data_IF_544719334847
#
_entry.id   IF_544719334847
#
_cell.length_a   1.000
_cell.length_b   1.000
_cell.length_c   1.000
_cell.angle_alpha   90.00
_cell.angle_beta   90.00
_cell.angle_gamma   90.00
#
_symmetry.space_group_name_H-M   'P 1'
#
loop_
_entity.id
_entity.type
_entity.pdbx_description
1 polymer ?
#
# COMPACT_ATOMS: atom_id res chain seq x y z
N UNK A 1 -31.78 -76.61 -22.54
CA UNK A 1 -30.57 -75.83 -22.82
C UNK A 1 -30.59 -74.20 -22.58
N UNK A 2 -30.36 -74.17 -21.44
CA UNK A 2 -28.78 -73.39 -21.48
C UNK A 2 -28.72 -72.21 -22.22
N UNK A 3 -29.16 -70.95 -21.74
CA UNK A 3 -28.25 -70.14 -20.70
C UNK A 3 -26.89 -69.71 -21.41
N UNK A 4 -26.39 -68.55 -21.37
CA UNK A 4 -25.21 -67.54 -21.72
C UNK A 4 -25.34 -66.42 -21.21
N UNK A 5 -24.32 -66.33 -20.22
CA UNK A 5 -23.66 -64.91 -19.33
C UNK A 5 -22.97 -64.03 -20.49
N UNK A 6 -23.43 -62.85 -20.45
CA UNK A 6 -22.41 -62.05 -20.94
C UNK A 6 -22.00 -60.87 -19.64
N UNK A 7 -20.87 -60.81 -18.84
CA UNK A 7 -20.83 -59.96 -18.23
C UNK A 7 -19.73 -58.91 -19.00
N UNK A 8 -19.96 -57.45 -18.52
CA UNK A 8 -19.04 -56.49 -18.54
C UNK A 8 -19.46 -55.83 -18.12
N UNK A 9 -17.70 -55.45 -17.69
CA UNK A 9 -17.38 -54.51 -16.19
C UNK A 9 -17.43 -53.21 -16.38
N UNK A 10 -17.61 -53.03 -14.70
CA UNK A 10 -17.80 -51.53 -14.14
C UNK A 10 -16.47 -50.89 -14.15
N UNK A 11 -16.53 -50.46 -15.34
CA UNK A 11 -15.18 -49.30 -15.51
C UNK A 11 -15.60 -47.99 -15.07
N UNK A 12 -14.38 -47.80 -13.75
CA UNK A 12 -13.91 -47.09 -12.76
C UNK A 12 -13.30 -45.79 -13.59
N UNK A 13 -14.01 -45.08 -14.11
CA UNK A 13 -13.22 -44.14 -14.57
C UNK A 13 -12.64 -43.16 -13.46
N UNK A 14 -11.23 -43.22 -13.23
CA UNK A 14 -10.43 -42.47 -12.51
C UNK A 14 -10.56 -41.23 -13.40
N UNK A 15 -11.11 -40.24 -12.89
CA UNK A 15 -10.47 -38.94 -13.55
C UNK A 15 -9.63 -38.14 -13.30
N UNK A 16 -8.57 -38.87 -13.88
CA UNK A 16 -7.30 -37.72 -13.48
C UNK A 16 -7.54 -36.53 -13.72
N UNK A 17 -7.90 -35.58 -12.81
CA UNK A 17 -7.64 -34.50 -12.27
C UNK A 17 -6.30 -33.97 -12.29
N UNK A 18 -5.87 -33.41 -13.61
CA UNK A 18 -4.07 -32.85 -13.96
C UNK A 18 -4.55 -31.55 -13.48
N UNK A 19 -4.50 -31.58 -11.58
CA UNK A 19 -4.25 -30.06 -11.56
C UNK A 19 -2.82 -29.88 -11.98
N UNK A 20 -2.73 -28.93 -13.25
CA UNK A 20 -1.50 -28.19 -13.67
C UNK A 20 -1.62 -27.09 -12.28
N UNK A 21 -0.37 -28.02 -11.26
CA UNK A 21 0.49 -27.21 -10.46
C UNK A 21 0.87 -26.28 -11.71
N UNK A 22 0.90 -25.07 -11.86
CA UNK A 22 1.59 -24.02 -12.00
C UNK A 22 2.89 -23.51 -11.23
N UNK A 23 3.92 -24.18 -12.08
CA UNK A 23 5.04 -24.21 -11.50
C UNK A 23 5.89 -23.09 -11.70
N UNK A 24 5.30 -22.09 -10.71
CA UNK A 24 6.12 -20.80 -10.47
C UNK A 24 7.14 -20.87 -10.90
N UNK A 25 7.86 -21.37 -10.33
CA UNK A 25 9.35 -21.61 -10.24
C UNK A 25 9.50 -21.12 -11.78
N UNK A 26 9.61 -22.12 -12.56
CA UNK A 26 9.18 -21.62 -14.33
C UNK A 26 9.82 -20.39 -14.93
N UNK A 27 8.66 -19.41 -14.64
CA UNK A 27 8.07 -18.66 -15.08
C UNK A 27 9.41 -17.25 -14.41
N UNK A 28 9.56 -17.17 -13.27
CA UNK A 28 10.85 -16.43 -12.53
C UNK A 28 12.16 -16.99 -12.97
N UNK A 29 12.74 -18.57 -13.51
CA UNK A 29 13.82 -18.43 -13.97
C UNK A 29 13.79 -17.85 -15.38
N UNK A 30 12.77 -17.96 -16.48
CA UNK A 30 12.39 -17.75 -17.47
C UNK A 30 12.40 -15.91 -18.02
N UNK A 31 12.16 -15.26 -16.56
CA UNK A 31 12.31 -13.66 -16.71
C UNK A 31 13.47 -13.35 -16.55
N UNK A 32 14.58 -14.11 -15.72
CA UNK A 32 15.78 -13.66 -15.23
C UNK A 32 16.96 -14.33 -16.56
N UNK A 33 16.87 -15.23 -16.95
CA UNK A 33 17.34 -15.51 -18.44
C UNK A 33 17.08 -14.28 -20.11
N UNK A 34 15.60 -13.48 -19.78
CA UNK A 34 15.80 -12.51 -20.50
C UNK A 34 16.58 -11.26 -20.32
N UNK A 35 16.80 -10.90 -19.00
CA UNK A 35 18.04 -9.89 -18.30
C UNK A 35 19.21 -10.15 -18.44
N UNK A 36 19.71 -11.55 -18.67
CA UNK A 36 21.29 -11.75 -18.74
C UNK A 36 22.19 -11.18 -19.88
N UNK A 37 21.61 -10.18 -20.70
CA UNK A 37 22.96 -9.57 -21.56
C UNK A 37 23.73 -8.51 -20.89
N UNK A 38 24.24 -7.96 -21.78
CA UNK A 38 25.95 -7.00 -20.98
C UNK A 38 24.91 -5.69 -20.44
N UNK A 39 24.56 -5.65 -19.05
CA UNK A 39 23.32 -4.14 -18.96
C UNK A 39 25.15 -3.04 -18.56
N UNK A 40 25.63 -2.56 -19.79
CA UNK A 40 26.48 -1.41 -20.06
C UNK A 40 25.90 -0.12 -19.54
N UNK A 41 26.22 0.75 -18.39
CA UNK A 41 25.76 1.65 -18.09
C UNK A 41 25.97 2.80 -19.29
N UNK A 42 24.65 3.26 -20.09
CA UNK A 42 25.43 3.92 -21.15
C UNK A 42 25.90 5.06 -20.19
N UNK A 43 27.13 5.92 -21.15
CA UNK A 43 27.77 7.20 -20.31
C UNK A 43 27.10 8.29 -20.23
N UNK A 44 26.50 8.69 -21.38
CA UNK A 44 25.36 10.23 -21.54
C UNK A 44 24.46 9.62 -20.46
N UNK A 45 24.14 8.94 -19.96
CA UNK A 45 23.67 8.73 -18.27
C UNK A 45 24.00 8.99 -16.98
N UNK A 46 25.22 9.10 -16.97
CA UNK A 46 26.11 9.18 -16.18
C UNK A 46 26.08 10.85 -15.29
N UNK A 47 25.39 10.59 -14.38
CA UNK A 47 25.25 11.89 -13.60
C UNK A 47 26.77 12.39 -13.04
N UNK A 48 27.74 13.44 -13.55
CA UNK A 48 28.79 13.89 -13.07
C UNK A 48 29.02 14.20 -11.57
N UNK A 49 27.50 14.61 -10.90
CA UNK A 49 27.69 15.46 -9.92
C UNK A 49 27.25 14.43 -8.81
N UNK A 50 27.31 12.66 -8.73
CA UNK A 50 27.17 11.94 -7.98
C UNK A 50 29.02 11.74 -7.46
N UNK A 51 29.61 11.87 -8.33
CA UNK A 51 31.21 11.85 -8.13
C UNK A 51 31.27 13.01 -7.36
N UNK A 52 30.53 13.84 -7.31
CA UNK A 52 30.82 14.94 -5.84
C UNK A 52 30.47 14.97 -4.85
N UNK A 53 31.10 15.67 -3.27
CA UNK A 53 29.98 15.47 -2.53
C UNK A 53 29.58 16.64 -2.23
N UNK A 54 30.09 17.51 -2.94
CA UNK A 54 28.98 18.90 -2.93
C UNK A 54 29.58 20.10 -1.65
N UNK A 55 30.85 19.41 -1.26
CA UNK A 55 31.40 20.23 -0.13
C UNK A 55 33.45 20.84 -0.69
N UNK A 56 33.46 20.18 -1.71
CA UNK A 56 34.71 20.89 -2.54
C UNK A 56 35.07 22.49 -2.20
N UNK A 57 36.01 22.62 -2.00
CA UNK A 57 36.62 23.93 -1.83
C UNK A 57 36.16 24.92 -3.21
N UNK A 58 35.45 25.60 -3.15
CA UNK A 58 35.14 26.95 -4.06
C UNK A 58 33.30 26.84 -4.44
N UNK A 59 32.62 25.46 -4.13
CA UNK A 59 31.61 25.01 -4.50
C UNK A 59 30.47 26.44 -3.47
N UNK A 60 29.49 26.67 -4.48
CA UNK A 60 28.72 27.46 -4.50
C UNK A 60 27.57 27.30 -3.18
N UNK A 61 27.32 28.01 -1.79
CA UNK A 61 26.01 27.61 -1.15
C UNK A 61 26.82 26.74 0.13
N UNK A 62 27.85 26.68 0.27
CA UNK A 62 28.68 26.17 1.23
C UNK A 62 28.01 26.63 2.56
N UNK A 63 27.48 26.17 3.22
CA UNK A 63 26.90 26.62 4.68
C UNK A 63 27.29 25.79 5.78
N UNK A 64 27.64 26.00 7.07
CA UNK A 64 27.63 25.43 8.57
C UNK A 64 26.04 24.29 8.73
N UNK A 65 26.42 23.53 8.77
CA UNK A 65 25.42 22.03 8.90
C UNK A 65 25.58 21.28 8.00
N UNK A 66 25.43 21.56 6.65
CA UNK A 66 25.43 20.41 5.58
C UNK A 66 26.25 19.69 5.92
N UNK A 67 25.46 18.15 5.70
CA UNK A 67 26.70 17.09 5.48
C UNK A 67 26.72 16.56 3.88
N UNK A 68 28.56 15.81 3.96
CA UNK A 68 28.78 15.66 2.83
C UNK A 68 28.02 14.69 2.02
N UNK A 69 27.41 14.90 0.48
CA UNK A 69 27.29 13.10 0.01
C UNK A 69 28.42 12.19 -0.27
N UNK A 70 27.65 11.06 -0.40
CA UNK A 70 27.86 9.95 -0.82
C UNK A 70 28.27 10.04 -2.02
N UNK A 71 29.60 9.41 -2.52
CA UNK A 71 29.84 9.42 -4.01
C UNK A 71 29.88 8.20 -4.46
N UNK A 72 30.06 8.45 -5.99
CA UNK A 72 29.61 6.76 -7.33
C UNK A 72 29.93 7.09 -8.68
N UNK A 73 30.96 6.69 -8.88
CA UNK A 73 31.08 7.18 -10.60
C UNK A 73 30.12 6.37 -11.70
N UNK A 74 29.63 5.68 -10.98
CA UNK A 74 28.50 4.77 -11.61
C UNK A 74 26.97 5.28 -11.38
N UNK A 75 26.58 5.89 -10.94
CA UNK A 75 25.11 6.40 -10.45
C UNK A 75 24.91 5.51 -9.52
N UNK A 76 25.60 4.90 -8.50
CA UNK A 76 25.04 4.42 -7.48
C UNK A 76 24.15 2.95 -7.87
N UNK A 77 24.45 2.97 -9.29
CA UNK A 77 23.82 1.32 -10.27
C UNK A 77 24.05 0.24 -9.29
N UNK A 78 24.90 0.16 -8.37
CA UNK A 78 25.36 -1.09 -7.79
C UNK A 78 24.75 -1.10 -6.28
N UNK A 79 24.35 -0.08 -5.92
CA UNK A 79 23.90 0.28 -4.67
C UNK A 79 23.25 -0.91 -3.58
N UNK A 80 22.02 -1.36 -4.19
CA UNK A 80 21.71 -2.88 -3.92
C UNK A 80 22.44 -3.91 -4.11
N UNK A 81 23.53 -4.33 -4.72
CA UNK A 81 23.71 -5.22 -4.04
C UNK A 81 24.10 -5.98 -3.17
N UNK A 82 23.88 -6.94 -3.12
CA UNK A 82 24.01 -8.27 -1.75
C UNK A 82 22.90 -7.72 -0.62
N UNK A 83 22.04 -6.63 -1.30
CA UNK A 83 20.66 -7.22 -0.33
C UNK A 83 19.62 -7.33 -1.17
N UNK A 84 18.91 -7.54 -0.25
CA UNK A 84 17.29 -8.40 -0.53
C UNK A 84 16.28 -7.25 -1.22
N UNK A 85 16.74 -7.33 -2.32
CA UNK A 85 15.72 -6.34 -3.12
C UNK A 85 14.11 -6.71 -3.49
N UNK A 86 13.73 -4.98 -3.29
CA UNK A 86 12.22 -4.81 -2.84
C UNK A 86 11.33 -5.61 -4.18
N UNK A 87 11.83 -5.42 -5.75
CA UNK A 87 11.58 -6.03 -7.14
C UNK A 87 9.93 -6.38 -6.85
N UNK A 88 9.47 -5.36 -6.96
CA UNK A 88 8.02 -5.51 -7.01
C UNK A 88 6.80 -6.19 -5.82
N UNK A 89 7.83 -6.36 -4.58
CA UNK A 89 7.17 -6.92 -3.45
C UNK A 89 6.60 -5.84 -2.31
N UNK A 90 5.69 -5.64 -1.19
CA UNK A 90 6.23 -5.02 -0.56
C UNK A 90 6.66 -5.41 0.74
N UNK A 91 7.91 -5.67 0.69
CA UNK A 91 8.55 -6.53 2.23
C UNK A 91 8.87 -5.57 3.05
N UNK A 92 8.29 -6.00 3.99
CA UNK A 92 7.63 -5.51 6.08
C UNK A 92 9.03 -5.61 6.14
N UNK A 93 9.87 -6.42 6.16
CA UNK A 93 11.84 -6.55 7.23
C UNK A 93 12.62 -5.42 6.40
N UNK A 94 12.19 -4.45 5.64
CA UNK A 94 13.12 -3.96 4.78
C UNK A 94 14.27 -4.94 3.57
N UNK A 95 14.07 -3.66 2.55
CA UNK A 95 14.21 -4.14 1.31
C UNK A 95 15.26 -2.75 0.41
N UNK A 96 15.85 -3.18 -0.67
CA UNK A 96 16.74 -1.99 -1.55
C UNK A 96 16.31 -1.69 -2.86
N UNK A 97 15.49 -1.11 -3.03
CA UNK A 97 15.12 -0.61 -4.45
C UNK A 97 16.34 -0.21 -5.60
N UNK A 98 17.03 -0.73 -6.43
CA UNK A 98 17.65 -0.29 -7.75
C UNK A 98 17.43 -0.01 -8.41
N UNK A 99 15.66 0.36 -8.99
CA UNK A 99 14.76 1.57 -9.85
C UNK A 99 14.91 2.93 -9.91
N UNK A 100 15.73 3.50 -10.95
CA UNK A 100 16.30 5.08 -10.86
C UNK A 100 14.06 5.73 -10.78
N UNK A 101 14.97 7.04 -9.93
CA UNK A 101 13.92 8.15 -9.54
C UNK A 101 12.88 8.00 -10.98
N UNK A 102 13.39 8.41 -11.82
CA UNK A 102 12.67 8.73 -13.45
C UNK A 102 12.35 10.37 -13.67
N UNK A 103 11.58 10.77 -15.02
CA UNK A 103 11.71 11.86 -14.88
C UNK A 103 11.15 13.28 -13.36
N UNK A 104 11.86 14.30 -13.92
CA UNK A 104 11.58 15.16 -13.03
C UNK A 104 10.38 16.58 -13.86
N UNK A 105 9.36 16.74 -13.10
CA UNK A 105 8.70 18.00 -14.01
C UNK A 105 9.31 18.97 -13.90
N UNK A 106 8.51 19.80 -14.53
CA UNK A 106 9.56 21.65 -14.79
C UNK A 106 8.69 21.80 -13.40
N UNK A 107 9.51 23.20 -12.66
CA UNK A 107 8.81 23.81 -11.67
C UNK A 107 7.53 24.12 -12.18
N UNK A 108 7.12 24.78 -12.97
CA UNK A 108 5.59 25.08 -13.65
C UNK A 108 4.73 24.05 -13.16
N UNK A 109 5.30 22.82 -13.72
CA UNK A 109 4.31 21.58 -13.45
C UNK A 109 4.31 20.66 -12.09
N UNK A 110 4.54 21.57 -11.24
CA UNK A 110 4.80 20.86 -9.50
C UNK A 110 3.55 20.33 -9.72
N UNK A 111 3.45 19.45 -8.76
CA UNK A 111 2.44 18.91 -8.10
C UNK A 111 2.03 19.64 -6.35
N UNK A 112 0.19 19.95 -6.47
CA UNK A 112 0.03 20.42 -5.11
C UNK A 112 -1.53 19.99 -5.02
N UNK A 113 -1.63 19.08 -3.66
CA UNK A 113 -3.03 18.91 -3.89
C UNK A 113 -3.81 19.75 -2.40
N UNK A 114 -5.04 19.59 -2.29
CA UNK A 114 -5.46 20.40 -1.49
C UNK A 114 -6.94 19.30 -0.77
N UNK A 115 -6.99 18.94 0.80
CA UNK A 115 -8.24 18.66 0.78
C UNK A 115 -9.57 19.69 0.67
N UNK A 116 -10.41 19.27 -0.21
CA UNK A 116 -11.57 19.99 0.01
C UNK A 116 -13.10 19.11 1.21
N UNK A 117 -12.90 18.19 1.06
CA UNK A 117 -13.81 17.86 2.25
C UNK A 117 -13.15 16.64 2.77
N UNK A 118 -13.37 16.62 4.16
CA UNK A 118 -13.32 17.31 4.80
C UNK A 118 -12.92 18.28 5.14
N UNK A 119 -13.21 19.56 5.62
CA UNK A 119 -12.76 21.11 5.92
C UNK A 119 -12.21 20.84 7.42
N UNK A 120 -11.22 21.87 7.76
CA UNK A 120 -10.65 21.72 8.89
C UNK A 120 -12.11 22.93 9.76
N UNK A 121 -12.72 21.99 11.05
CA UNK A 121 -14.08 22.08 11.84
C UNK A 121 -15.49 21.75 11.83
N UNK A 122 -14.92 20.57 10.42
CA UNK A 122 -16.28 20.13 10.26
C UNK A 122 -16.80 19.31 11.06
N UNK A 123 -17.81 18.55 11.19
CA UNK A 123 -18.25 17.78 12.05
C UNK A 123 -18.72 16.53 11.25
N UNK A 124 -18.53 15.26 11.23
CA UNK A 124 -19.13 14.15 10.00
C UNK A 124 -19.53 13.30 11.06
N UNK A 125 -20.85 13.17 10.78
CA UNK A 125 -22.00 12.01 11.53
C UNK A 125 -21.13 10.69 11.69
N UNK A 126 -21.39 10.21 12.76
CA UNK A 126 -20.53 8.78 12.96
C UNK A 126 -21.40 7.73 12.01
N UNK A 127 -20.30 6.74 11.86
CA UNK A 127 -20.78 5.10 11.55
C UNK A 127 -22.16 5.72 10.09
N UNK A 128 -21.53 6.69 9.55
CA UNK A 128 -22.65 7.20 8.27
C UNK A 128 -21.02 7.12 7.38
N UNK A 129 -21.79 7.21 6.15
CA UNK A 129 -21.12 7.33 4.75
C UNK A 129 -20.69 8.14 4.67
N UNK A 130 -19.42 8.62 4.22
CA UNK A 130 -18.98 10.19 3.70
C UNK A 130 -18.14 10.13 2.63
N UNK A 131 -18.05 10.80 1.74
CA UNK A 131 -16.91 11.08 1.13
C UNK A 131 -16.11 11.85 1.57
N UNK A 132 -13.92 11.73 0.87
CA UNK A 132 -12.82 12.57 0.96
C UNK A 132 -13.12 12.56 -0.64
N UNK A 133 -12.55 13.87 -0.55
CA UNK A 133 -12.63 15.32 -1.85
C UNK A 133 -11.10 15.81 -1.75
N UNK A 134 -10.24 15.86 -2.73
CA UNK A 134 -9.19 15.58 -2.83
C UNK A 134 -8.90 16.55 -4.27
N UNK A 135 -8.69 18.01 -4.45
CA UNK A 135 -8.32 18.68 -5.44
C UNK A 135 -6.87 19.17 -5.43
N UNK A 136 -6.59 18.56 -6.83
CA UNK A 136 -4.73 18.50 -7.01
C UNK A 136 -4.68 19.49 -8.54
N UNK A 137 -3.84 19.46 -8.14
CA UNK A 137 -2.64 20.52 -9.47
C UNK A 137 -1.60 19.94 -10.34
N UNK A 138 -1.69 19.94 -12.05
CA UNK A 138 0.08 19.07 -12.74
C UNK A 138 -0.34 17.73 -11.98
N UNK A 139 -1.41 16.61 -11.56
CA UNK A 139 -1.14 14.77 -11.46
C UNK A 139 -2.29 14.61 -12.69
N UNK A 140 -1.70 13.98 -13.55
CA UNK A 140 -1.88 12.77 -14.44
C UNK A 140 -2.59 12.08 -13.85
N UNK A 141 -3.84 11.58 -13.12
CA UNK A 141 -4.55 10.76 -12.39
C UNK A 141 -5.20 9.55 -12.93
N UNK A 142 -5.44 8.45 -12.16
CA UNK A 142 -5.92 7.07 -12.89
C UNK A 142 -4.52 6.32 -13.13
N UNK A 143 -3.14 6.67 -13.02
CA UNK A 143 -2.46 5.29 -12.51
C UNK A 143 -2.18 4.50 -11.17
N UNK A 144 -2.86 3.87 -11.11
CA UNK A 144 -2.51 2.91 -9.84
C UNK A 144 -2.35 1.58 -10.24
N UNK A 145 -0.67 1.17 -10.66
CA UNK A 145 0.20 0.02 -10.75
C UNK A 145 -0.47 -0.72 -9.63
N UNK A 146 -0.26 -2.21 -9.81
CA UNK A 146 -0.74 -3.55 -8.65
C UNK A 146 0.38 -3.55 -8.11
N UNK A 147 0.44 -3.16 -6.92
CA UNK A 147 1.12 -2.75 -5.32
C UNK A 147 1.28 -3.91 -5.42
N UNK A 148 0.64 -5.04 -5.41
CA UNK A 148 1.29 -6.69 -5.20
C UNK A 148 2.60 -7.44 -5.58
N UNK A 149 2.47 -6.79 -7.07
CA UNK A 149 3.65 -7.29 -7.87
C UNK A 149 4.39 -6.29 -8.54
N UNK A 150 4.15 -5.09 -8.28
CA UNK A 150 4.75 -4.33 -9.51
C UNK A 150 5.39 -2.75 -8.59
N UNK A 151 5.51 -3.00 -7.20
CA UNK A 151 5.58 -1.71 -6.19
C UNK A 151 7.32 -1.67 -6.01
N UNK A 152 7.30 -0.24 -6.48
CA UNK A 152 8.35 0.96 -6.90
C UNK A 152 9.40 0.02 -8.05
N UNK A 153 8.53 -1.04 -9.11
CA UNK A 153 9.46 -1.57 -10.40
C UNK A 153 9.51 -0.62 -11.48
N UNK A 154 9.09 0.45 -11.15
CA UNK A 154 9.36 1.62 -12.50
C UNK A 154 9.30 2.98 -12.36
N UNK A 155 10.05 3.76 -12.81
CA UNK A 155 10.69 5.15 -12.60
C UNK A 155 9.35 6.03 -13.00
N UNK A 156 9.44 7.37 -12.06
CA UNK A 156 8.63 8.58 -12.69
C UNK A 156 8.24 8.81 -13.76
N UNK A 157 7.60 8.64 -14.37
CA UNK A 157 6.51 9.38 -15.70
C UNK A 157 6.06 10.54 -15.60
N UNK A 158 6.01 11.17 -16.56
CA UNK A 158 5.18 12.86 -17.32
C UNK A 158 4.70 12.63 -18.75
N UNK A 159 3.09 13.08 -18.55
CA UNK A 159 2.58 12.61 -19.60
C UNK A 159 3.03 14.26 -20.73
N UNK A 160 2.18 14.27 -21.67
CA UNK A 160 2.83 14.86 -23.23
C UNK A 160 2.37 16.37 -22.48
N UNK A 161 2.55 17.01 -21.10
CA UNK A 161 2.01 18.42 -20.72
C UNK A 161 3.33 18.82 -19.77
N UNK A 162 3.93 17.76 -19.27
CA UNK A 162 4.81 17.43 -18.56
C UNK A 162 4.29 17.70 -16.74
N UNK A 163 3.30 16.81 -16.95
CA UNK A 163 2.54 16.48 -15.52
C UNK A 163 2.96 15.07 -14.82
N UNK A 164 2.65 14.67 -13.86
CA UNK A 164 3.14 13.69 -13.16
C UNK A 164 2.22 12.44 -13.50
N UNK A 165 2.66 11.69 -14.13
CA UNK A 165 1.56 10.26 -14.27
C UNK A 165 1.73 9.23 -12.75
N UNK A 166 0.51 9.02 -11.87
CA UNK A 166 0.31 9.01 -10.72
C UNK A 166 -0.94 8.52 -10.11
N UNK A 167 -0.97 8.75 -8.94
CA UNK A 167 -2.47 8.54 -8.59
C UNK A 167 -2.13 8.61 -6.57
N UNK A 168 -3.60 9.17 -5.94
CA UNK A 168 -3.65 9.70 -4.83
C UNK A 168 -4.18 8.44 -4.04
N UNK A 169 -2.96 8.47 -2.77
CA UNK A 169 -3.08 7.71 -1.40
C UNK A 169 -4.44 8.87 -0.78
N UNK A 170 -5.37 8.12 0.32
CA UNK A 170 -5.78 8.80 1.20
C UNK A 170 -5.83 8.07 2.55
N UNK A 171 -5.12 8.38 3.39
CA UNK A 171 -5.15 8.02 5.13
C UNK A 171 -5.90 8.60 6.06
N UNK A 172 -6.93 7.91 6.81
CA UNK A 172 -7.53 8.96 7.69
C UNK A 172 -6.57 7.97 9.27
N UNK A 173 -6.17 8.97 9.97
CA UNK A 173 -5.94 8.20 11.18
C UNK A 173 -6.39 9.02 12.47
N UNK A 174 -6.93 8.01 13.61
CA UNK A 174 -7.26 8.93 15.06
C UNK A 174 -5.60 9.49 15.33
N UNK A 175 -6.49 10.48 15.87
CA UNK A 175 -5.13 11.76 16.46
C UNK A 175 -5.99 12.14 17.59
N UNK A 176 -7.18 11.25 18.87
CA UNK A 176 -7.15 11.56 19.84
C UNK A 176 -7.85 13.05 19.89
N UNK A 177 -7.44 14.10 19.96
CA UNK A 177 -7.39 15.30 20.06
C UNK A 177 -6.84 16.04 18.75
N UNK A 178 -8.44 17.50 18.71
CA UNK A 178 -7.29 18.06 17.41
C UNK A 178 -6.07 19.43 17.36
N UNK A 179 -5.34 19.46 18.76
CA UNK A 179 -4.36 19.90 18.99
C UNK A 179 -3.22 18.63 19.52
N UNK A 180 -3.63 17.43 19.05
CA UNK A 180 -2.39 16.39 19.44
C UNK A 180 -0.97 16.64 18.54
N UNK A 181 -0.31 17.11 19.42
CA UNK A 181 1.38 17.19 19.47
C UNK A 181 1.86 15.65 18.85
N UNK A 182 1.45 14.53 19.09
CA UNK A 182 1.74 13.40 18.93
C UNK A 182 1.81 12.87 17.50
N UNK A 183 2.70 12.17 16.83
CA UNK A 183 2.63 11.36 15.54
C UNK A 183 1.87 10.60 15.62
N UNK A 184 1.16 9.69 15.38
CA UNK A 184 -0.05 9.05 15.11
C UNK A 184 0.97 7.74 14.72
N UNK A 185 0.73 6.58 15.06
CA UNK A 185 1.55 5.29 14.63
C UNK A 185 0.96 5.10 13.18
N UNK A 186 2.55 4.84 12.08
CA UNK A 186 1.95 4.70 10.78
C UNK A 186 1.44 3.58 10.39
N UNK A 187 1.55 2.49 11.27
CA UNK A 187 1.11 1.16 10.87
C UNK A 187 -0.74 1.25 11.09
N UNK A 188 -1.33 1.98 11.75
CA UNK A 188 -2.55 2.01 12.29
C UNK A 188 -3.08 3.77 11.65
N UNK A 189 -3.98 2.99 10.62
CA UNK A 189 -5.31 4.09 10.53
C UNK A 189 -6.71 3.25 10.55
N UNK A 190 -7.26 4.97 10.18
CA UNK A 190 -9.13 4.10 10.22
C UNK A 190 -9.72 3.93 8.58
N UNK A 191 -8.99 4.51 8.39
CA UNK A 191 -9.21 4.32 6.18
C UNK A 191 -8.26 4.41 5.84
N UNK A 192 -7.75 3.58 4.95
CA UNK A 192 -7.05 3.85 3.57
C UNK A 192 -7.78 3.48 1.97
N UNK A 193 -7.18 4.32 0.95
CA UNK A 193 -7.75 4.19 -0.29
C UNK A 193 -5.79 4.64 -1.15
N UNK A 194 -6.07 3.95 -1.95
CA UNK A 194 -5.22 4.10 -3.50
C UNK A 194 -6.39 4.77 -4.13
N UNK A 195 -6.72 5.63 -5.02
CA UNK A 195 -7.34 6.47 -5.75
C UNK A 195 -7.55 5.91 -7.24
N UNK A 196 -7.30 4.91 -7.56
CA UNK A 196 -7.23 4.17 -8.96
C UNK A 196 -7.71 5.07 -10.30
N UNK A 197 -9.01 5.47 -10.15
CA UNK A 197 -9.63 6.22 -11.58
C UNK A 197 -9.04 7.88 -11.30
N UNK A 198 -9.12 8.32 -12.72
CA UNK A 198 -8.89 9.83 -13.27
C UNK A 198 -9.89 10.83 -12.38
N UNK A 199 -10.81 11.14 -11.52
CA UNK A 199 -11.88 11.51 -11.17
C UNK A 199 -12.78 12.09 -11.79
N UNK A 200 -12.73 13.40 -11.60
CA UNK A 200 -13.59 13.96 -12.89
C UNK A 200 -12.62 15.15 -13.79
N UNK A 201 -11.62 14.30 -13.99
CA UNK A 201 -10.46 14.90 -15.20
C UNK A 201 -10.04 16.27 -15.10
N UNK A 202 -10.39 17.25 -13.53
CA UNK A 202 -9.86 18.51 -13.73
C UNK A 202 -9.37 18.44 -12.22
N UNK A 203 -8.47 17.93 -11.70
CA UNK A 203 -7.66 17.23 -10.87
C UNK A 203 -8.37 17.08 -9.17
N UNK A 204 -9.56 17.14 -9.36
CA UNK A 204 -10.99 16.44 -8.31
C UNK A 204 -11.30 15.06 -7.90
N UNK A 205 -10.40 14.46 -7.09
CA UNK A 205 -10.38 13.37 -6.80
C UNK A 205 -11.13 13.19 -5.25
N UNK A 206 -12.11 11.60 -5.46
CA UNK A 206 -13.22 11.69 -4.12
C UNK A 206 -12.49 9.76 -3.71
N UNK A 207 -12.78 9.84 -2.57
CA UNK A 207 -12.81 8.18 -1.74
C UNK A 207 -14.07 8.01 -0.96
N UNK A 208 -14.96 7.47 -1.12
CA UNK A 208 -15.98 7.26 -0.29
C UNK A 208 -15.66 6.03 0.83
N UNK A 209 -15.75 6.98 2.35
CA UNK A 209 -15.70 5.71 3.42
C UNK A 209 -16.88 5.11 3.90
N UNK A 210 -17.11 4.17 2.89
CA UNK A 210 -18.22 3.00 3.31
C UNK A 210 -18.80 3.00 5.02
N UNK A 211 -19.93 3.09 5.22
CA UNK A 211 -20.53 3.10 6.84
C UNK A 211 -19.55 3.84 7.69
N UNK A 212 -18.87 4.66 7.02
CA UNK A 212 -18.15 5.66 7.92
C UNK A 212 -17.15 5.56 9.01
N UNK A 213 -16.96 6.35 9.63
CA UNK A 213 -16.08 6.44 10.79
C UNK A 213 -16.89 6.39 12.56
N UNK A 214 -15.94 5.46 13.43
CA UNK A 214 -16.60 5.71 14.90
C UNK A 214 -16.46 7.29 15.21
N UNK A 215 -17.23 7.65 16.46
CA UNK A 215 -16.66 9.40 16.95
C UNK A 215 -15.82 9.38 17.71
N UNK A 216 -15.29 10.54 17.27
CA UNK A 216 -13.55 10.64 17.34
C UNK A 216 -12.73 11.59 16.61
N UNK A 217 -11.81 11.63 16.82
CA UNK A 217 -10.92 13.17 16.49
C UNK A 217 -10.38 12.70 15.18
N UNK A 218 -9.99 12.85 13.86
CA UNK A 218 -9.46 12.11 12.83
C UNK A 218 -8.18 13.63 12.07
N UNK A 219 -6.91 12.71 11.52
CA UNK A 219 -6.61 13.59 10.57
C UNK A 219 -6.67 12.72 9.03
N UNK A 220 -6.79 13.35 8.37
CA UNK A 220 -6.87 12.85 7.01
C UNK A 220 -5.29 13.59 6.25
N UNK A 221 -4.85 12.85 5.40
CA UNK A 221 -3.91 13.18 4.49
C UNK A 221 -3.77 12.61 3.26
N UNK A 222 -3.31 13.54 2.21
CA UNK A 222 -3.08 12.61 0.99
C UNK A 222 -1.73 12.38 1.11
N UNK A 223 -1.53 11.07 0.30
CA UNK A 223 0.14 11.08 -0.54
C UNK A 223 0.00 10.53 -2.05
N UNK A 224 0.73 11.63 -2.41
CA UNK A 224 0.48 11.21 -4.33
C UNK A 224 1.80 10.65 -4.80
N UNK A 225 1.58 9.78 -5.37
CA UNK A 225 2.22 9.02 -5.95
C UNK A 225 2.45 8.74 -7.00
N UNK A 226 3.57 8.48 -7.59
CA UNK A 226 3.75 8.05 -8.99
C UNK A 226 2.99 6.62 -9.30
N UNK A 227 3.11 6.59 -10.47
CA UNK A 227 2.12 5.16 -11.12
C UNK A 227 2.58 3.97 -9.91
N UNK A 228 3.63 3.86 -9.95
CA UNK A 228 4.49 2.45 -9.14
C UNK A 228 4.56 2.90 -7.53
N UNK A 229 4.10 3.82 -6.88
CA UNK A 229 3.62 3.69 -5.86
C UNK A 229 4.65 4.63 -5.09
N UNK A 230 5.96 5.12 -5.82
CA UNK A 230 6.98 5.81 -4.96
C UNK A 230 6.33 7.38 -4.68
N UNK A 231 7.12 7.89 -4.02
CA UNK A 231 6.84 9.48 -3.52
C UNK A 231 7.05 10.26 -5.12
N UNK A 232 6.31 11.18 -5.38
CA UNK A 232 6.56 11.94 -6.03
C UNK A 232 7.76 12.62 -6.16
N UNK A 233 8.71 12.77 -7.54
CA UNK A 233 10.00 13.19 -7.24
C UNK A 233 10.22 15.15 -7.86
N UNK A 234 10.04 16.06 -7.26
CA UNK A 234 10.20 17.14 -7.72
C UNK A 234 11.15 18.31 -7.75
N UNK A 235 11.36 19.19 -8.89
CA UNK A 235 12.80 19.95 -9.79
C UNK A 235 13.08 20.34 -8.59
N UNK A 236 12.93 20.99 -7.61
CA UNK A 236 13.35 22.05 -6.20
C UNK A 236 12.93 21.74 -4.90
N UNK A 237 13.94 21.85 -4.42
CA UNK A 237 14.13 21.95 -2.51
C UNK A 237 13.31 22.77 -2.05
N UNK A 238 13.10 24.36 -2.46
CA UNK A 238 12.60 25.27 -1.98
C UNK A 238 11.01 25.10 -3.03
N UNK A 239 9.94 24.54 -2.47
CA UNK A 239 8.53 24.07 -2.74
C UNK A 239 8.02 24.18 -1.66
N UNK A 240 6.26 24.14 -2.14
CA UNK A 240 5.51 23.89 -0.78
C UNK A 240 5.44 22.47 -1.05
N UNK A 241 4.81 21.92 -0.18
CA UNK A 241 4.45 20.45 -0.13
C UNK A 241 3.52 19.51 -1.19
N UNK A 242 3.73 18.83 -1.85
CA UNK A 242 2.69 17.91 -2.69
C UNK A 242 1.39 17.32 -2.56
N UNK A 243 1.70 17.41 -1.31
CA UNK A 243 0.43 16.72 -0.43
C UNK A 243 0.13 17.47 0.80
N UNK A 244 -1.68 17.03 1.21
CA UNK A 244 -2.17 18.23 2.06
C UNK A 244 -2.51 17.25 3.45
N UNK A 245 -2.96 17.70 4.60
CA UNK A 245 -3.40 17.32 5.96
C UNK A 245 -4.21 18.20 6.80
N UNK A 246 -5.36 17.90 6.64
CA UNK A 246 -6.59 18.32 7.82
C UNK A 246 -6.46 17.63 8.95
N UNK A 247 -7.73 18.40 9.65
CA UNK A 247 -8.42 17.35 10.88
C UNK A 247 -9.43 17.77 11.04
N UNK A 248 -10.35 17.05 11.49
CA UNK A 248 -11.81 16.94 11.07
C UNK A 248 -12.76 16.22 12.58
N UNK A 249 -13.79 16.50 13.17
CA UNK A 249 -14.05 15.62 13.89
C UNK A 249 -15.57 14.90 13.69
N UNK A 250 -15.41 13.37 13.90
CA UNK A 250 -16.31 12.75 13.91
C UNK A 250 -17.33 12.20 14.77
N UNK A 251 -18.65 13.31 14.73
CA UNK A 251 -19.81 13.21 15.88
C UNK A 251 -20.86 12.30 15.91
N UNK A 252 -20.80 12.07 17.41
CA UNK A 252 -22.18 11.58 17.65
C UNK A 252 -23.49 11.47 16.65
N UNK A 253 -23.96 10.38 15.71
CA UNK A 253 -25.23 10.96 14.69
C UNK A 253 -26.43 11.39 15.95
N UNK A 254 -27.13 12.14 15.52
CA UNK A 254 -28.46 12.73 16.39
C UNK A 254 -29.45 11.36 16.63
N UNK A 255 -29.76 10.48 16.06
CA UNK A 255 -30.13 9.05 16.06
C UNK A 255 -29.35 7.90 16.99
N UNK A 256 -28.34 8.05 17.04
CA UNK A 256 -27.74 7.10 17.71
C UNK A 256 -27.39 7.71 19.30
N UNK A 257 -28.63 6.49 20.30
CA UNK A 257 -28.42 6.80 21.65
C UNK A 257 -26.94 6.15 21.44
N UNK A 258 -26.78 5.90 23.16
CA UNK A 258 -25.26 5.84 23.78
C UNK A 258 -24.33 4.61 23.42
N UNK A 259 -25.20 3.96 22.45
CA UNK A 259 -24.24 2.65 21.95
C UNK A 259 -23.39 2.30 21.53
N UNK A 260 -22.59 1.62 21.58
CA UNK A 260 -21.14 1.63 21.60
C UNK A 260 -21.41 1.45 19.65
N UNK A 261 -19.98 2.33 18.78
CA UNK A 261 -20.05 2.37 17.10
C UNK A 261 -19.93 0.75 16.65
N UNK A 262 -20.52 0.45 15.90
CA UNK A 262 -20.75 -1.15 15.50
C UNK A 262 -19.26 -1.30 14.06
N UNK A 263 -18.64 -0.29 13.82
CA UNK A 263 -17.47 0.06 13.02
C UNK A 263 -16.26 -0.13 14.07
N UNK A 264 -15.53 -1.03 13.72
CA UNK A 264 -13.93 -1.41 14.56
C UNK A 264 -12.91 -0.48 13.67
N UNK A 265 -12.92 0.35 12.69
CA UNK A 265 -11.97 0.93 12.11
C UNK A 265 -10.92 1.68 12.85
N UNK A 266 -11.11 1.58 14.35
CA UNK A 266 -9.61 2.09 14.74
C UNK A 266 -8.53 0.94 15.40
N UNK A 267 -8.57 0.03 14.75
CA UNK A 267 -7.69 -1.10 14.73
C UNK A 267 -5.94 -0.94 14.03
N UNK A 268 -5.89 -2.22 14.06
CA UNK A 268 -4.68 -2.84 13.16
C UNK A 268 -4.50 -2.33 11.60
N UNK A 269 -3.93 -1.46 10.97
CA UNK A 269 -3.74 -1.03 9.70
C UNK A 269 -4.87 -2.14 8.51
N UNK A 270 -3.93 -3.77 8.74
CA UNK A 270 -4.44 -4.60 7.88
C UNK A 270 -6.04 -5.06 8.01
N UNK A 271 -6.54 -3.97 8.74
CA UNK A 271 -8.05 -4.50 8.87
C UNK A 271 -8.98 -3.45 8.28
N UNK A 272 -8.77 -1.98 7.84
CA UNK A 272 -9.09 -0.96 7.26
C UNK A 272 -8.95 -0.80 6.25
N UNK A 273 -7.88 -1.48 4.99
CA UNK A 273 -7.40 -1.87 3.72
C UNK A 273 -8.63 -1.41 3.28
N UNK A 274 -9.19 -1.46 2.21
CA UNK A 274 -9.78 -1.69 1.05
C UNK A 274 -8.92 -2.51 0.64
N UNK A 275 -10.17 -3.25 -0.58
CA UNK A 275 -9.51 -4.40 -1.62
C UNK A 275 -8.24 -4.00 -2.63
N UNK A 276 -7.13 -3.75 -1.82
CA UNK A 276 -5.86 -3.35 -2.23
C UNK A 276 -4.55 -3.58 -2.16
N UNK A 277 -3.69 -4.17 -2.82
CA UNK A 277 -2.70 -5.30 -3.14
C UNK A 277 -2.15 -5.80 -1.75
N UNK A 278 -1.42 -7.05 -1.28
CA UNK A 278 -1.17 -7.37 0.39
C UNK A 278 0.41 -6.71 0.27
N UNK A 279 0.23 -6.64 1.66
CA UNK A 279 1.42 -6.35 2.72
C UNK A 279 2.40 -7.87 2.33
N UNK A 280 3.27 -8.68 1.95
CA UNK A 280 4.05 -9.99 2.27
C UNK A 280 5.00 -9.44 3.49
N UNK A 281 4.99 -10.70 4.50
CA UNK A 281 5.23 -10.68 5.59
C UNK A 281 6.52 -11.30 5.61
N UNK A 282 7.50 -10.66 5.51
CA UNK A 282 8.47 -12.16 5.39
C UNK A 282 9.43 -11.87 6.63
N UNK A 283 9.22 -13.26 7.80
CA UNK A 283 10.02 -12.65 8.89
C UNK A 283 9.61 -14.72 9.42
N UNK A 284 10.72 -14.98 9.41
CA UNK A 284 10.48 -16.30 10.22
C UNK A 284 10.05 -17.52 9.67
N UNK A 285 10.80 -18.21 8.84
CA UNK A 285 10.52 -19.81 8.85
C UNK A 285 10.94 -20.51 10.35
N UNK A 286 9.72 -20.92 10.64
CA UNK A 286 9.40 -21.66 11.99
C UNK A 286 7.73 -22.54 11.60
N UNK A 287 7.80 -23.51 11.22
CA UNK A 287 6.86 -24.99 11.42
C UNK A 287 5.95 -25.05 12.37
N UNK A 288 4.88 -25.07 12.06
CA UNK A 288 3.75 -25.30 12.39
C UNK A 288 2.28 -25.07 11.89
N UNK A 289 2.02 -26.85 11.28
CA UNK A 289 0.71 -27.16 11.34
C UNK A 289 -0.72 -26.46 11.71
N UNK A 290 -1.33 -26.39 9.85
CA UNK A 290 -2.38 -27.14 10.04
C UNK A 290 -3.65 -26.74 11.30
N UNK A 291 -4.09 -25.96 11.16
CA UNK A 291 -5.12 -25.97 12.05
C UNK A 291 -6.80 -25.49 11.16
N UNK A 292 -7.39 -26.45 10.52
CA UNK A 292 -9.07 -26.24 9.74
C UNK A 292 -9.82 -25.49 10.88
N UNK A 293 -9.98 -24.45 11.16
CA UNK A 293 -11.08 -23.27 11.13
C UNK A 293 -12.66 -24.25 10.37
N UNK A 294 -13.23 -24.97 11.14
CA UNK A 294 -14.50 -25.06 10.54
C UNK A 294 -15.71 -24.40 11.91
N UNK A 295 -16.51 -23.80 11.14
CA UNK A 295 -17.58 -23.27 12.03
C UNK A 295 -18.53 -24.08 11.89
N UNK A 296 -18.96 -23.99 13.03
CA UNK A 296 -21.29 -24.19 12.84
C UNK A 296 -21.27 -25.58 12.75
N UNK A 297 -22.27 -26.12 13.63
CA UNK A 297 -23.79 -26.25 14.03
C UNK A 297 -23.58 -26.52 15.39
N UNK A 298 -24.78 -25.97 16.10
CA UNK A 298 -25.55 -26.53 17.37
C UNK A 298 -26.86 -27.22 17.12
N UNK A 299 -26.73 -27.98 18.28
CA UNK A 299 -28.23 -29.05 19.02
C UNK A 299 -28.24 -28.85 20.03
N UNK A 300 -29.15 -28.66 20.62
CA UNK A 300 -29.41 -28.52 22.08
C UNK A 300 -30.26 -29.38 22.90
N UNK A 301 -30.73 -29.31 23.92
CA UNK A 301 -31.38 -30.35 25.10
C UNK A 301 -30.63 -31.04 25.64
N UNK A 302 -31.16 -31.58 27.17
CA UNK A 302 -31.02 -32.64 27.31
C UNK A 302 -30.60 -32.31 29.03
N UNK A 303 -31.49 -32.54 29.81
CA UNK A 303 -31.50 -32.40 31.64
C UNK A 303 -30.09 -33.54 32.38
N UNK A 304 -30.19 -33.25 33.13
CA UNK A 304 -30.19 -34.18 34.43
C UNK A 304 -29.22 -35.76 34.54
N UNK A 305 -28.21 -35.43 35.67
CA UNK A 305 -28.05 -36.32 36.97
C UNK A 305 -27.11 -35.76 37.48
N UNK A 306 -27.47 -35.12 39.10
CA UNK A 306 -26.11 -35.25 40.38
C UNK A 306 -25.45 -36.85 40.11
N UNK A 307 -24.57 -37.02 40.80
CA UNK A 307 -23.80 -37.61 42.32
C UNK A 307 -22.05 -37.40 42.52
N UNK A 308 -21.56 -36.95 43.52
CA UNK A 308 -20.92 -37.78 44.64
C UNK A 308 -19.02 -37.93 43.43
N UNK A 309 -18.10 -37.04 44.23
CA UNK A 309 -17.46 -36.83 45.12
C UNK A 309 -16.36 -37.18 45.84
N UNK A 310 -15.64 -36.07 46.54
CA UNK A 310 -13.95 -36.41 46.65
C UNK A 310 -12.79 -36.60 45.70
N UNK A 311 -11.61 -36.33 46.07
CA UNK A 311 -10.73 -35.96 47.35
C UNK A 311 -9.23 -36.08 46.42
N UNK A 312 -8.40 -34.86 46.65
CA UNK A 312 -6.71 -34.91 46.41
C UNK A 312 -6.20 -35.48 46.45
N UNK A 313 -5.63 -35.57 45.41
CA UNK A 313 -4.02 -35.61 45.24
C UNK A 313 -3.50 -34.35 44.26
#
# INVERSE_FOLDING_TARGET
>A
MHSLFVVVALLASAGLIKGAAMDFSRTKAGLVLRQAESTCLKRDTIQSASALTGQEEGTDGIKPGQAPSETDDANFVNFCSGQQLTNGEQITSGSCNGIPMGRIPASENMISAMITNPQPGDQVPADTTFSISVQTVHLKAGFFVNPTTNYYTAPQELDDNGDVIGHCHITVQDIGELKSTTPPDPTKFAFFKGIDDDGNGQGLLQAEVEGGLPAGVYRVCTMIAARNHQPVNMPVAQRGAQDDCTKFEVVPSRNSGNSPSPNKKNGNGSQNQEDEGFVTSTGSDGDRSDRKNRNGQGRGAGRNRKAKGSRSV
#
